data_IF_322781976429
#
_entry.id   IF_322781976429
#
_cell.length_a   1.000
_cell.length_b   1.000
_cell.length_c   1.000
_cell.angle_alpha   90.00
_cell.angle_beta   90.00
_cell.angle_gamma   90.00
#
_symmetry.space_group_name_H-M   'P 1'
#
loop_
_entity.id
_entity.type
_entity.pdbx_description
1 polymer ?
#
# COMPACT_ATOMS: atom_id res chain seq x y z
N UNK A 1 -23.77 -6.65 5.85
CA UNK A 1 -22.72 -6.34 7.17
C UNK A 1 -21.45 -5.99 6.52
N UNK A 2 -20.90 -6.49 5.73
CA UNK A 2 -19.01 -6.14 5.01
C UNK A 2 -19.08 -4.71 4.93
N UNK A 3 -20.35 -3.92 4.23
CA UNK A 3 -20.07 -2.31 4.24
C UNK A 3 -20.21 -1.81 4.99
N UNK A 4 -20.63 -2.05 6.28
CA UNK A 4 -21.10 -1.44 7.42
C UNK A 4 -19.86 -1.00 8.28
N UNK A 5 -18.71 -2.55 8.18
CA UNK A 5 -17.77 -2.32 9.34
C UNK A 5 -16.74 -1.31 8.35
N UNK A 6 -16.58 -1.15 7.26
CA UNK A 6 -15.73 -0.47 6.18
C UNK A 6 -15.96 0.55 6.66
N UNK A 7 -17.13 1.23 6.61
CA UNK A 7 -17.50 2.99 6.82
C UNK A 7 -17.26 2.65 8.31
N UNK A 8 -17.36 2.25 9.12
CA UNK A 8 -17.20 2.77 10.48
C UNK A 8 -15.36 2.67 10.87
N UNK A 9 -14.87 1.64 10.11
CA UNK A 9 -13.08 1.86 10.66
C UNK A 9 -12.51 2.76 9.73
N UNK A 10 -13.05 3.12 8.39
CA UNK A 10 -12.31 4.02 7.63
C UNK A 10 -12.21 5.33 8.04
N UNK A 11 -13.00 6.05 9.20
CA UNK A 11 -12.76 7.27 9.56
C UNK A 11 -11.86 7.34 11.00
N UNK A 12 -11.95 6.08 11.88
CA UNK A 12 -11.03 6.23 12.92
C UNK A 12 -9.53 5.83 12.53
N UNK A 13 -8.98 4.87 11.24
CA UNK A 13 -7.66 4.20 11.21
C UNK A 13 -7.76 5.38 10.04
N UNK A 14 -6.60 6.39 10.23
CA UNK A 14 -5.73 7.45 9.74
C UNK A 14 -4.07 6.46 9.04
N UNK A 15 -3.13 6.75 8.03
CA UNK A 15 -2.38 6.86 8.10
C UNK A 15 -1.15 7.17 8.00
N UNK A 16 -0.13 6.76 8.93
CA UNK A 16 0.93 7.93 9.58
C UNK A 16 0.43 7.87 11.13
N UNK A 17 -0.52 7.50 11.72
CA UNK A 17 -0.83 7.52 13.30
C UNK A 17 -0.83 5.85 13.75
N UNK A 18 -0.45 6.11 15.06
CA UNK A 18 -0.45 5.10 16.41
C UNK A 18 -1.69 4.88 16.84
N UNK A 19 -2.31 3.46 16.49
CA UNK A 19 -3.50 3.21 16.57
C UNK A 19 -3.49 1.90 17.76
N UNK A 20 -3.75 1.53 18.79
CA UNK A 20 -3.84 0.22 20.03
C UNK A 20 -5.18 -0.14 19.41
N UNK A 21 -5.00 -1.69 18.80
CA UNK A 21 -6.44 -2.31 18.10
C UNK A 21 -6.70 -3.35 18.99
N UNK A 22 -7.35 -3.65 18.98
CA UNK A 22 -8.30 -4.71 20.47
C UNK A 22 -9.64 -5.37 19.67
N UNK A 23 -9.72 -6.71 20.03
CA UNK A 23 -11.20 -7.57 19.71
C UNK A 23 -11.42 -7.79 18.53
N UNK A 24 -10.16 -8.27 17.47
CA UNK A 24 -10.42 -8.61 16.17
C UNK A 24 -9.74 -10.17 16.04
N UNK A 25 -10.81 -10.87 14.65
CA UNK A 25 -10.49 -11.94 14.87
C UNK A 25 -9.09 -12.17 13.62
N UNK A 26 -8.12 -13.34 14.05
CA UNK A 26 -7.11 -13.39 13.21
C UNK A 26 -7.52 -14.97 12.60
N UNK A 27 -6.82 -14.59 11.22
CA UNK A 27 -7.09 -15.40 10.32
C UNK A 27 -5.91 -15.84 9.18
N UNK A 28 -6.25 -16.99 8.23
CA UNK A 28 -4.98 -16.65 7.22
C UNK A 28 -4.94 -15.87 6.15
N UNK A 29 -3.63 -15.09 6.20
CA UNK A 29 -3.63 -14.56 4.72
C UNK A 29 -2.63 -14.82 3.60
N UNK A 30 -3.97 -15.73 2.93
CA UNK A 30 -3.95 -16.46 1.59
C UNK A 30 -4.38 -16.06 0.67
N UNK A 31 -4.43 -15.02 0.56
CA UNK A 31 -4.93 -13.62 -0.68
C UNK A 31 -3.74 -13.96 -1.56
N UNK A 32 -4.40 -13.54 -3.30
CA UNK A 32 -3.55 -13.73 -4.59
C UNK A 32 -2.47 -12.43 -4.10
N UNK A 33 -2.59 -11.05 -4.31
CA UNK A 33 -2.52 -10.13 -3.41
C UNK A 33 -2.38 -10.44 -2.13
N UNK A 34 -0.87 -9.68 -1.33
CA UNK A 34 -0.94 -9.69 -0.28
C UNK A 34 -0.14 -8.22 -0.13
N UNK A 35 -0.41 -7.30 1.26
CA UNK A 35 0.32 -6.12 1.77
C UNK A 35 1.62 -6.77 1.91
N UNK A 36 1.68 -7.87 3.03
CA UNK A 36 2.52 -7.98 3.83
C UNK A 36 2.96 -10.08 3.63
N UNK A 37 3.77 -10.19 3.59
CA UNK A 37 4.14 -11.73 3.29
C UNK A 37 3.85 -12.30 4.82
N UNK A 38 3.77 -11.72 5.78
CA UNK A 38 2.85 -12.38 6.90
C UNK A 38 1.67 -13.50 6.75
N UNK A 39 2.24 -14.24 7.11
CA UNK A 39 0.77 -15.54 6.99
C UNK A 39 -0.31 -15.18 7.89
N UNK A 40 -0.64 -14.61 8.48
CA UNK A 40 -1.93 -14.24 9.20
C UNK A 40 -2.47 -12.64 9.15
N UNK A 41 -3.28 -12.31 9.28
CA UNK A 41 -4.33 -11.19 8.68
C UNK A 41 -5.20 -10.74 9.74
N UNK A 42 -5.36 -9.00 10.69
CA UNK A 42 -5.93 -9.25 11.22
C UNK A 42 -7.88 -8.83 10.56
N UNK A 43 -8.69 -9.70 11.04
CA UNK A 43 -10.12 -8.94 10.66
C UNK A 43 -11.09 -8.83 11.45
N UNK A 44 -11.60 -7.13 11.10
CA UNK A 44 -12.13 -6.43 11.84
C UNK A 44 -14.05 -7.12 12.56
N UNK A 45 -14.19 -6.99 13.02
CA UNK A 45 -15.46 -7.21 13.87
C UNK A 45 -16.30 -6.37 14.22
N UNK A 46 -17.47 -6.30 14.42
CA UNK A 46 -18.04 -5.17 15.44
C UNK A 46 -17.71 -4.77 16.89
N UNK A 47 -17.06 -5.70 17.38
CA UNK A 47 -16.60 -5.56 18.99
C UNK A 47 -14.75 -5.01 18.71
N UNK A 48 -14.54 -5.45 17.50
CA UNK A 48 -13.11 -4.84 17.35
C UNK A 48 -13.43 -3.00 17.90
N UNK A 49 -11.74 -2.74 18.55
CA UNK A 49 -11.58 -1.40 18.95
C UNK A 49 -10.39 -0.56 18.67
N UNK A 50 -10.47 0.46 18.21
CA UNK A 50 -9.00 0.84 17.76
C UNK A 50 -9.31 2.05 18.34
N UNK A 51 -7.73 2.55 18.90
CA UNK A 51 -7.52 3.71 19.82
C UNK A 51 -6.43 4.31 19.45
N UNK A 52 -6.26 5.56 18.62
CA UNK A 52 -5.30 6.32 18.48
C UNK A 52 -4.46 7.03 19.90
N UNK A 53 -3.00 6.78 19.86
CA UNK A 53 -2.14 6.75 20.91
C UNK A 53 -1.41 7.96 20.94
N UNK A 54 -0.46 8.35 21.54
CA UNK A 54 1.07 9.26 21.14
C UNK A 54 1.70 8.77 20.64
N UNK A 55 2.81 9.36 20.10
CA UNK A 55 4.07 8.66 19.31
C UNK A 55 5.24 8.00 19.99
N UNK A 56 5.30 7.56 21.20
CA UNK A 56 5.74 7.85 22.60
C UNK A 56 7.20 6.26 22.25
N UNK A 57 6.97 5.32 21.53
CA UNK A 57 7.62 4.37 21.11
C UNK A 57 7.56 3.36 20.00
N UNK A 58 7.41 3.95 18.88
CA UNK A 58 6.77 3.43 17.75
C UNK A 58 7.71 3.37 16.75
N UNK A 59 8.58 2.28 15.84
CA UNK A 59 9.63 2.81 14.83
C UNK A 59 8.90 3.27 13.41
N UNK A 60 9.29 4.43 13.42
CA UNK A 60 9.17 5.73 12.50
C UNK A 60 9.34 4.55 10.89
N UNK A 61 10.24 3.99 11.07
CA UNK A 61 11.00 3.32 9.61
C UNK A 61 10.12 2.06 9.31
N UNK A 62 8.88 2.58 8.42
CA UNK A 62 8.29 0.96 8.28
C UNK A 62 8.41 0.63 6.60
N UNK A 63 9.20 1.17 6.04
CA UNK A 63 9.35 1.09 4.73
C UNK A 63 10.51 0.23 4.58
N UNK A 64 10.60 -0.59 3.66
CA UNK A 64 11.81 -1.73 3.40
C UNK A 64 12.19 -1.05 1.34
N UNK A 65 13.06 -0.06 1.51
CA UNK A 65 13.18 0.41 -0.36
C UNK A 65 13.73 -0.35 -0.89
N UNK A 66 13.45 -0.94 -1.91
CA UNK A 66 14.41 -1.20 -3.19
C UNK A 66 14.50 -0.17 -4.18
N UNK A 67 16.14 -0.08 -4.85
CA UNK A 67 16.29 0.60 -5.55
C UNK A 67 16.21 0.32 -7.19
N UNK A 68 15.96 1.67 -7.54
CA UNK A 68 15.10 1.43 -9.14
C UNK A 68 16.14 0.47 -9.71
N UNK A 69 17.58 0.38 -9.41
CA UNK A 69 18.51 -0.89 -9.79
C UNK A 69 18.37 -2.19 -10.21
N UNK A 70 17.78 -2.91 -9.16
CA UNK A 70 17.27 -4.23 -8.68
C UNK A 70 15.49 -4.19 -9.57
N UNK A 71 14.71 -3.22 -9.68
CA UNK A 71 13.51 -3.06 -10.24
C UNK A 71 14.23 -3.46 -11.47
N UNK A 72 14.87 -2.99 -12.24
CA UNK A 72 14.68 -2.70 -13.84
C UNK A 72 15.46 -3.65 -13.90
N UNK A 73 16.03 -4.45 -13.32
CA UNK A 73 17.44 -6.02 -13.52
C UNK A 73 17.01 -7.15 -13.10
N UNK A 74 15.87 -6.96 -12.70
CA UNK A 74 14.91 -8.17 -11.65
C UNK A 74 14.41 -8.80 -13.04
N UNK A 75 15.34 -10.06 -12.89
CA UNK A 75 15.23 -11.68 -14.24
C UNK A 75 13.87 -11.75 -14.23
N UNK A 76 12.68 -12.20 -12.62
CA UNK A 76 11.88 -12.57 -12.77
C UNK A 76 11.06 -11.67 -11.39
N UNK A 77 10.04 -11.14 -11.87
CA UNK A 77 9.32 -10.18 -10.24
C UNK A 77 7.73 -11.22 -10.13
N UNK A 78 8.41 -11.15 -8.85
CA UNK A 78 7.16 -12.04 -7.76
C UNK A 78 6.07 -10.96 -7.83
N UNK A 79 5.25 -10.76 -9.01
CA UNK A 79 3.82 -10.42 -9.03
C UNK A 79 2.81 -10.16 -7.78
N UNK A 80 2.64 -11.45 -7.32
CA UNK A 80 2.23 -11.44 -5.36
C UNK A 80 2.97 -10.72 -4.61
N UNK A 81 3.93 -10.48 -4.80
CA UNK A 81 4.59 -9.03 -3.49
C UNK A 81 4.95 -7.78 -3.93
N UNK A 82 4.44 -6.89 -2.90
CA UNK A 82 4.71 -5.44 -3.12
C UNK A 82 6.49 -5.24 -2.43
N UNK A 83 6.37 -4.11 -2.85
CA UNK A 83 7.89 -3.42 -2.69
C UNK A 83 8.11 -1.96 -2.93
N UNK A 84 8.74 -1.65 -1.58
CA UNK A 84 8.91 0.42 -1.60
C UNK A 84 9.54 0.44 -2.56
N UNK A 85 9.54 1.56 -3.33
CA UNK A 85 10.28 2.52 -4.05
C UNK A 85 10.08 3.95 -2.86
N UNK A 86 11.40 4.43 -3.53
CA UNK A 86 11.31 6.09 -3.11
C UNK A 86 12.03 7.21 -4.13
N UNK A 87 11.58 7.61 -4.93
CA UNK A 87 12.39 8.74 -5.98
C UNK A 87 11.54 10.13 -6.32
N UNK A 88 12.27 11.04 -6.51
CA UNK A 88 12.33 12.00 -6.78
C UNK A 88 10.85 12.38 -8.07
N UNK A 89 9.84 12.93 -8.09
CA UNK A 89 8.55 13.19 -9.06
C UNK A 89 9.53 14.25 -10.62
N UNK A 90 10.09 13.62 -11.54
CA UNK A 90 10.49 14.55 -12.25
C UNK A 90 9.66 15.07 -13.55
N UNK A 91 8.37 13.94 -13.70
CA UNK A 91 7.35 14.56 -14.53
C UNK A 91 5.85 13.94 -14.05
N UNK A 92 4.88 14.59 -14.42
CA UNK A 92 3.78 14.14 -14.23
C UNK A 92 2.70 14.27 -15.48
N UNK A 93 2.29 13.17 -15.72
CA UNK A 93 0.91 13.58 -17.40
C UNK A 93 -0.26 13.92 -16.50
N UNK A 94 -1.39 14.48 -17.05
CA UNK A 94 -2.19 15.03 -17.03
C UNK A 94 -3.35 13.35 -16.60
N UNK A 95 -4.36 13.94 -15.69
CA UNK A 95 -5.38 12.21 -15.21
C UNK A 95 -5.85 12.52 -16.24
N UNK A 96 -5.93 10.31 -16.59
CA UNK A 96 -7.15 10.54 -17.71
C UNK A 96 -8.21 9.81 -17.21
N UNK A 97 -9.14 9.61 -18.22
CA UNK A 97 -10.21 8.48 -17.95
C UNK A 97 -10.24 7.36 -18.90
N UNK A 98 -10.00 6.11 -18.22
CA UNK A 98 -9.51 5.19 -19.21
C UNK A 98 -10.93 3.94 -18.47
N UNK A 99 -11.27 2.94 -19.48
CA UNK A 99 -12.22 1.44 -19.45
C UNK A 99 -11.26 0.88 -19.24
N UNK A 100 -11.17 0.37 -18.04
CA UNK A 100 -10.82 -1.08 -17.35
C UNK A 100 -11.70 -1.98 -17.05
N UNK A 101 -11.78 -2.89 -18.17
CA UNK A 101 -13.19 -3.85 -18.07
C UNK A 101 -14.77 -3.58 -17.66
N UNK A 102 -15.02 -2.25 -18.43
CA UNK A 102 -16.46 -1.95 -17.90
C UNK A 102 -16.57 -0.83 -16.91
N UNK A 103 -15.42 -0.60 -16.51
CA UNK A 103 -14.72 0.40 -14.93
C UNK A 103 -14.39 1.98 -15.43
N UNK A 104 -14.73 2.94 -15.98
CA UNK A 104 -14.08 3.89 -15.74
C UNK A 104 -13.36 4.43 -14.71
N UNK A 105 -11.94 4.99 -14.99
CA UNK A 105 -11.13 4.54 -14.10
C UNK A 105 -10.01 5.54 -14.57
N UNK A 106 -9.92 6.52 -13.31
CA UNK A 106 -8.92 7.73 -13.48
C UNK A 106 -7.43 7.36 -12.78
N UNK A 107 -6.73 7.36 -13.80
CA UNK A 107 -5.53 6.98 -14.29
C UNK A 107 -4.24 8.20 -14.63
N UNK A 108 -3.24 8.58 -14.15
CA UNK A 108 -2.28 9.43 -13.71
C UNK A 108 -1.05 8.76 -14.18
N UNK A 109 -0.21 8.97 -15.02
CA UNK A 109 1.19 8.87 -15.18
C UNK A 109 2.22 9.95 -14.23
N UNK A 110 3.35 9.04 -13.71
CA UNK A 110 4.44 9.72 -13.27
C UNK A 110 5.84 9.10 -13.73
N UNK A 111 6.77 10.02 -13.42
CA UNK A 111 8.02 9.51 -13.72
C UNK A 111 9.11 10.04 -12.49
N UNK A 112 9.39 9.05 -11.80
CA UNK A 112 10.34 8.75 -10.48
C UNK A 112 11.96 8.61 -11.22
N UNK A 113 12.87 9.56 -10.68
CA UNK A 113 14.20 9.78 -10.90
C UNK A 113 14.92 8.93 -9.48
N UNK A 114 16.01 8.51 -8.85
CA UNK A 114 16.49 8.28 -7.82
C UNK A 114 17.75 8.71 -8.05
N UNK A 115 18.39 8.72 -7.10
CA UNK A 115 19.93 9.48 -6.55
C UNK A 115 20.71 8.86 -7.52
N UNK A 116 20.96 7.86 -8.22
CA UNK A 116 21.67 7.80 -9.49
C UNK A 116 21.17 7.48 -10.78
N UNK A 117 20.67 8.63 -10.83
CA UNK A 117 19.61 8.91 -11.97
C UNK A 117 18.72 8.29 -12.86
N UNK A 118 18.54 6.79 -12.34
CA UNK A 118 17.44 5.96 -12.89
C UNK A 118 16.29 6.77 -12.65
N UNK A 119 15.57 6.09 -13.89
CA UNK A 119 13.99 6.41 -14.13
C UNK A 119 13.16 5.14 -14.28
N UNK A 120 11.91 5.26 -13.59
CA UNK A 120 11.18 4.45 -13.31
C UNK A 120 9.73 5.56 -14.14
N UNK A 121 9.15 4.67 -14.78
CA UNK A 121 7.95 5.28 -15.34
C UNK A 121 6.52 4.63 -14.74
N UNK A 122 5.46 5.03 -14.36
CA UNK A 122 3.88 4.30 -13.84
C UNK A 122 3.57 3.68 -15.10
N UNK A 123 3.97 3.85 -16.15
CA UNK A 123 2.95 3.09 -17.43
C UNK A 123 3.49 2.01 -17.72
N UNK A 124 4.54 1.47 -17.04
CA UNK A 124 5.96 0.53 -17.53
C UNK A 124 5.89 -0.65 -16.94
N UNK A 125 5.60 -0.65 -15.66
CA UNK A 125 4.95 -2.03 -14.64
C UNK A 125 3.64 -2.78 -14.31
#
# INVERSE_FOLDING_TARGET
MKCSLVKTFKSLIREGLLDVMKNFVIGYNNMKSKATIHGYKLNFMLKTQVIEVGKDSFPSQIYVFKSFGELLNAPDVDETKLFDIIGEVIAKDSAQSKDMSGRITKVIDFVLEDLKAKVIRGSNV
#
